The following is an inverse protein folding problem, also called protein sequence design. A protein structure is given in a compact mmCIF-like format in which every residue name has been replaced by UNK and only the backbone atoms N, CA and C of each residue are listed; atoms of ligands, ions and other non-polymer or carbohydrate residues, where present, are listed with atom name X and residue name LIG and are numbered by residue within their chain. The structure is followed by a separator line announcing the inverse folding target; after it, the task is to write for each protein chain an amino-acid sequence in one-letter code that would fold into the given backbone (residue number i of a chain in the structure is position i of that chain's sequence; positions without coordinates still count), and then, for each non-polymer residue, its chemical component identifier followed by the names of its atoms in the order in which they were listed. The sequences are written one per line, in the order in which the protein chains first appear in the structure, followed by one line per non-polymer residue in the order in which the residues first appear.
data_IF_205285050141
#
_entry.id   IF_205285050141
#
_cell.length_a   1.000
_cell.length_b   1.000
_cell.length_c   1.000
_cell.angle_alpha   90.00
_cell.angle_beta   90.00
_cell.angle_gamma   90.00
#
_symmetry.space_group_name_H-M   'P 1'
#
loop_
_entity.id
_entity.type
_entity.pdbx_description
1 polymer ?
#
# COMPACT_ATOMS: atom_id res chain seq x y z
N UNK A 1 3.96 -10.30 -21.85
CA UNK A 1 4.40 -11.42 -22.41
C UNK A 1 2.33 -12.07 -21.96
N UNK A 2 2.10 -13.02 -23.06
CA UNK A 2 1.11 -13.98 -22.83
C UNK A 2 1.19 -14.85 -22.46
N UNK A 3 0.37 -15.97 -22.30
CA UNK A 3 0.15 -16.93 -22.26
C UNK A 3 -1.01 -18.13 -22.17
N UNK A 4 -0.23 -18.83 -22.98
CA UNK A 4 -1.97 -19.83 -23.88
C UNK A 4 -2.34 -20.82 -22.88
N UNK A 5 -3.56 -21.13 -22.53
CA UNK A 5 -3.66 -22.32 -21.70
C UNK A 5 -5.02 -23.03 -22.12
N UNK A 6 -4.80 -24.39 -22.13
CA UNK A 6 -5.67 -25.37 -22.18
C UNK A 6 -7.00 -25.06 -21.52
N UNK A 7 -7.95 -24.86 -21.70
CA UNK A 7 -9.07 -24.31 -21.26
C UNK A 7 -9.38 -25.79 -20.32
N UNK A 8 -9.11 -26.89 -20.98
CA UNK A 8 -9.77 -28.31 -20.27
C UNK A 8 -9.07 -29.16 -19.32
N UNK A 9 -7.50 -28.66 -19.60
CA UNK A 9 -6.56 -29.56 -18.73
C UNK A 9 -6.15 -28.13 -17.84
N UNK A 10 -6.07 -26.79 -17.93
CA UNK A 10 -5.35 -25.79 -17.65
C UNK A 10 -4.01 -25.97 -17.30
N UNK A 11 -3.30 -26.50 -18.40
CA UNK A 11 -2.16 -26.57 -18.78
C UNK A 11 -1.40 -25.17 -19.73
N UNK A 12 -0.36 -24.92 -19.32
CA UNK A 12 0.19 -23.65 -20.33
C UNK A 12 0.75 -24.93 -21.57
N UNK A 13 0.32 -24.44 -22.76
CA UNK A 13 0.32 -25.02 -24.10
C UNK A 13 0.90 -24.18 -24.77
N UNK A 14 1.54 -22.53 -24.22
CA UNK A 14 2.20 -21.63 -24.93
C UNK A 14 2.42 -20.23 -24.40
N UNK A 15 3.78 -19.81 -24.61
CA UNK A 15 3.68 -18.22 -24.69
C UNK A 15 4.04 -17.58 -26.06
N UNK A 16 3.82 -15.83 -25.54
CA UNK A 16 3.96 -15.05 -26.62
C UNK A 16 4.49 -13.66 -26.08
N UNK A 17 5.25 -12.88 -27.19
CA UNK A 17 5.28 -11.59 -26.76
C UNK A 17 4.22 -10.53 -26.80
N UNK A 18 4.22 -9.48 -25.94
CA UNK A 18 3.13 -8.78 -25.77
C UNK A 18 3.97 -7.17 -26.39
N UNK A 19 3.36 -6.81 -27.35
CA UNK A 19 4.07 -5.61 -27.64
C UNK A 19 2.94 -4.23 -28.00
N UNK A 20 2.49 -3.68 -26.79
CA UNK A 20 1.40 -2.79 -26.31
C UNK A 20 2.36 -1.31 -26.05
N UNK A 21 2.37 -0.60 -26.62
CA UNK A 21 2.84 0.86 -25.72
C UNK A 21 2.96 0.90 -24.36
N UNK A 22 3.18 1.20 -23.78
CA UNK A 22 3.23 1.47 -22.24
C UNK A 22 1.98 2.68 -21.69
N UNK A 23 1.56 1.92 -20.85
CA UNK A 23 -0.06 2.69 -20.71
C UNK A 23 0.57 3.49 -19.62
N UNK A 24 0.10 5.15 -19.35
CA UNK A 24 0.70 6.37 -18.51
C UNK A 24 -0.59 6.75 -18.01
N UNK A 25 -0.59 6.91 -16.48
CA UNK A 25 -1.16 7.89 -15.87
C UNK A 25 -0.77 8.57 -15.25
N UNK A 26 -0.93 10.05 -15.60
CA UNK A 26 -0.37 11.32 -15.23
C UNK A 26 -1.45 11.93 -14.04
N UNK A 27 -0.91 11.82 -12.89
CA UNK A 27 -1.93 11.90 -11.79
C UNK A 27 -1.21 12.57 -10.59
N UNK A 28 -1.64 12.79 -9.52
CA UNK A 28 -1.43 13.28 -8.15
C UNK A 28 -0.74 12.06 -6.97
N UNK A 29 -0.10 12.66 -6.59
CA UNK A 29 0.06 11.38 -5.67
C UNK A 29 0.88 11.90 -4.13
N UNK A 30 0.06 11.34 -2.78
CA UNK A 30 1.02 12.00 -1.26
C UNK A 30 1.94 10.50 -1.53
N UNK A 31 3.26 11.13 -0.94
CA UNK A 31 4.06 9.96 -0.57
C UNK A 31 4.71 10.17 0.87
N UNK A 32 4.68 9.49 2.08
CA UNK A 32 4.83 8.61 3.02
C UNK A 32 6.32 8.22 3.16
N UNK A 33 7.79 8.74 3.62
CA UNK A 33 9.07 8.45 3.51
C UNK A 33 8.98 7.85 5.04
N UNK A 34 9.66 6.57 4.78
CA UNK A 34 10.05 5.37 5.95
C UNK A 34 11.31 6.14 7.19
N UNK A 35 11.08 6.70 7.86
CA UNK A 35 11.91 7.07 9.16
C UNK A 35 13.37 6.12 9.19
N UNK A 36 13.95 6.74 9.16
CA UNK A 36 15.41 5.81 9.34
C UNK A 36 15.86 4.67 10.33
N UNK A 37 15.01 5.05 11.64
CA UNK A 37 14.78 4.37 12.93
C UNK A 37 14.23 2.69 12.31
N UNK A 38 12.97 2.98 10.92
CA UNK A 38 12.48 1.63 10.70
C UNK A 38 13.14 0.83 9.35
N UNK A 39 13.89 1.98 8.55
CA UNK A 39 14.39 1.77 7.42
C UNK A 39 15.67 0.34 7.73
N UNK A 40 16.34 0.61 8.69
CA UNK A 40 16.78 -0.74 9.50
C UNK A 40 16.88 -1.47 10.12
N UNK A 41 15.26 -1.76 10.25
CA UNK A 41 13.88 -2.89 11.15
C UNK A 41 14.35 -4.24 9.46
N UNK A 42 14.64 -5.26 10.23
CA UNK A 42 14.29 -6.74 9.57
C UNK A 42 12.46 -6.77 9.39
N UNK A 43 12.24 -7.08 8.05
CA UNK A 43 10.53 -6.75 8.37
C UNK A 43 9.80 -5.57 7.68
N UNK A 44 10.85 -4.52 7.24
CA UNK A 44 9.98 -3.51 6.65
C UNK A 44 9.10 -3.14 5.50
N UNK A 45 9.52 -4.40 4.86
CA UNK A 45 8.22 -4.60 3.61
C UNK A 45 6.75 -5.12 4.08
N UNK A 46 6.86 -6.64 4.87
CA UNK A 46 5.90 -6.79 5.89
C UNK A 46 5.37 -5.54 6.19
N UNK A 47 5.80 -4.76 7.21
CA UNK A 47 5.49 -3.56 7.66
C UNK A 47 4.60 -2.59 6.88
N UNK A 48 5.48 -2.10 5.89
CA UNK A 48 4.49 -1.53 4.85
C UNK A 48 3.83 -1.54 3.77
N UNK A 49 3.65 -3.05 3.56
CA UNK A 49 2.29 -3.46 3.08
C UNK A 49 1.60 -3.75 3.87
N UNK A 50 1.45 -3.45 5.43
CA UNK A 50 0.18 -3.59 6.57
C UNK A 50 -0.57 -2.76 6.53
N UNK A 51 0.51 -1.78 6.26
CA UNK A 51 0.26 -0.05 6.45
C UNK A 51 -0.42 -0.03 5.24
N UNK A 52 0.14 -0.30 4.14
CA UNK A 52 -0.69 -0.14 2.73
C UNK A 52 -2.01 -0.38 2.58
N UNK A 53 -2.35 -1.73 3.16
CA UNK A 53 -3.82 -2.09 3.17
C UNK A 53 -4.61 -1.47 4.46
N UNK A 54 -4.37 -0.82 5.23
CA UNK A 54 -4.82 -0.27 6.08
C UNK A 54 -5.03 1.19 5.72
N UNK A 55 -4.24 1.76 5.16
CA UNK A 55 -4.71 3.11 4.31
C UNK A 55 -5.60 2.83 3.42
N UNK A 56 -5.36 1.76 2.42
CA UNK A 56 -6.45 1.51 1.46
C UNK A 56 -7.78 1.61 1.99
N UNK A 57 -7.55 1.02 3.12
CA UNK A 57 -9.59 0.55 3.76
C UNK A 57 -10.07 1.78 4.47
N UNK A 58 -8.76 2.74 5.01
CA UNK A 58 -9.35 3.46 5.95
C UNK A 58 -9.50 4.83 5.35
N UNK A 59 -8.62 5.54 4.06
CA UNK A 59 -8.09 6.59 3.74
C UNK A 59 -9.29 7.15 3.07
N UNK A 60 -10.41 6.28 2.38
CA UNK A 60 -11.49 6.82 1.50
C UNK A 60 -12.59 7.22 2.29
N UNK A 61 -12.42 6.60 4.06
CA UNK A 61 -13.59 7.01 4.67
C UNK A 61 -13.18 8.53 4.98
N UNK A 62 -12.25 9.03 5.32
CA UNK A 62 -11.73 10.66 5.25
C UNK A 62 -11.47 11.41 4.26
N UNK A 63 -11.82 10.84 2.99
CA UNK A 63 -11.62 11.36 1.81
C UNK A 63 -13.23 11.30 1.12
N UNK A 64 -14.18 10.66 1.59
CA UNK A 64 -15.14 10.38 1.39
C UNK A 64 -15.15 9.96 -0.30
N UNK A 65 -14.65 8.92 -0.17
CA UNK A 65 -14.23 8.27 -1.60
C UNK A 65 -14.87 7.19 -1.97
N UNK A 66 -14.73 6.16 -3.00
CA UNK A 66 -14.89 5.09 -3.02
C UNK A 66 -13.25 4.08 -2.67
N UNK A 67 -13.09 3.08 -2.41
CA UNK A 67 -11.98 2.42 -2.19
C UNK A 67 -11.17 2.18 -3.98
N UNK A 68 -11.82 2.11 -4.72
CA UNK A 68 -11.34 1.96 -5.82
C UNK A 68 -10.98 3.42 -6.56
N UNK A 69 -11.09 4.84 -5.64
CA UNK A 69 -10.79 5.92 -6.22
C UNK A 69 -9.05 6.46 -5.76
N UNK A 70 -8.38 5.35 -5.27
CA UNK A 70 -6.73 5.86 -4.73
C UNK A 70 -6.55 4.49 -4.99
N UNK A 71 -4.66 4.72 -5.35
CA UNK A 71 -4.10 3.23 -5.33
C UNK A 71 -3.08 3.45 -3.87
N UNK A 72 -2.86 2.28 -3.97
CA UNK A 72 -1.47 2.57 -2.40
C UNK A 72 -0.86 1.52 -2.84
N UNK A 73 0.52 2.31 -2.88
CA UNK A 73 1.58 1.14 -3.46
C UNK A 73 3.07 1.65 -2.14
N UNK A 74 3.86 0.23 -2.27
CA UNK A 74 5.26 0.44 -2.01
C UNK A 74 6.24 0.53 -2.77
N UNK A 75 7.62 1.15 -2.34
CA UNK A 75 8.83 0.85 -2.62
C UNK A 75 9.84 1.05 -1.78
N UNK A 76 10.77 -0.49 -2.08
CA UNK A 76 11.53 -0.15 -1.08
C UNK A 76 12.72 0.91 -1.65
N UNK A 77 12.97 1.14 -2.84
CA UNK A 77 13.45 1.51 -3.67
C UNK A 77 12.92 2.69 -4.49
N UNK A 78 12.59 3.94 -4.40
CA UNK A 78 11.92 4.84 -5.32
C UNK A 78 13.51 5.62 -5.90
N UNK A 79 13.49 5.48 -7.08
CA UNK A 79 14.66 5.99 -8.25
C UNK A 79 15.20 7.47 -7.82
N UNK A 80 14.00 8.54 -7.43
CA UNK A 80 13.92 9.56 -7.02
C UNK A 80 14.19 10.17 -5.80
N UNK A 81 13.56 9.39 -5.13
CA UNK A 81 13.63 9.50 -3.55
C UNK A 81 15.28 8.78 -2.64
N UNK A 82 15.74 7.59 -3.19
CA UNK A 82 16.19 6.72 -3.33
C UNK A 82 16.31 5.78 -1.32
N UNK A 83 14.94 6.24 -1.32
CA UNK A 83 14.80 5.52 0.25
C UNK A 83 13.50 5.14 0.50
N UNK A 84 13.02 3.95 0.98
CA UNK A 84 11.68 3.45 0.84
C UNK A 84 10.43 4.32 1.41
N UNK A 85 9.74 4.33 0.40
CA UNK A 85 8.51 4.91 0.53
C UNK A 85 6.94 4.56 0.71
N UNK A 86 5.58 4.34 0.66
CA UNK A 86 4.48 4.46 0.67
C UNK A 86 3.73 5.69 -0.33
N UNK A 87 3.06 5.10 -1.63
CA UNK A 87 2.60 6.28 -2.08
C UNK A 87 0.90 5.87 -2.42
N UNK A 88 0.30 6.98 -2.22
CA UNK A 88 -1.40 7.10 -2.22
C UNK A 88 -1.42 7.74 -3.51
N UNK A 89 -1.96 7.42 -4.51
CA UNK A 89 -2.19 8.13 -5.46
C UNK A 89 -3.71 8.55 -5.99
N UNK A 90 -4.44 9.00 -6.85
CA UNK A 90 -5.45 9.30 -7.48
C UNK A 90 -5.37 8.14 -8.55
N UNK A 91 -6.77 7.49 -8.31
CA UNK A 91 -6.61 6.52 -9.49
C UNK A 91 -7.94 7.05 -10.88
N UNK A 92 -7.58 8.26 -11.37
CA UNK A 92 -8.05 8.89 -12.12
C UNK A 92 -7.53 9.99 -13.17
N UNK A 93 -6.69 9.99 -14.13
CA UNK A 93 -5.95 10.51 -15.15
C UNK A 93 -6.16 11.98 -14.42
N UNK A 94 -5.10 12.98 -14.62
CA UNK A 94 -5.00 14.10 -13.87
C UNK A 94 -5.18 14.25 -12.67
N UNK A 95 -5.52 13.59 -11.57
CA UNK A 95 -5.62 13.33 -10.40
C UNK A 95 -7.18 14.55 -10.04
N UNK A 96 -7.74 14.09 -8.96
CA UNK A 96 -9.18 14.48 -8.60
C UNK A 96 -8.83 15.85 -6.72
N UNK A 97 -7.61 15.61 -6.62
CA UNK A 97 -7.57 16.17 -5.57
C UNK A 97 -7.61 14.86 -4.26
N UNK A 98 -7.79 13.85 -4.62
CA UNK A 98 -7.81 12.75 -3.18
C UNK A 98 -6.32 12.94 -2.57
N UNK A 99 -5.51 12.82 -2.92
CA UNK A 99 -3.97 12.61 -3.05
C UNK A 99 -3.50 14.05 -1.84
N UNK A 100 -4.39 15.19 -2.52
CA UNK A 100 -4.41 16.40 -1.64
C UNK A 100 -5.29 16.33 -0.96
N UNK A 101 -6.12 15.90 -0.31
CA UNK A 101 -7.00 15.99 1.27
C UNK A 101 -6.48 15.00 2.20
N UNK A 102 -5.72 13.71 1.07
CA UNK A 102 -5.28 12.51 2.09
C UNK A 102 -3.70 13.33 2.74
N UNK A 103 -3.17 14.15 1.94
CA UNK A 103 -2.02 15.31 2.66
C UNK A 103 -2.38 16.18 3.87
N UNK A 104 -3.49 16.79 3.43
CA UNK A 104 -4.52 17.87 5.00
C UNK A 104 -4.43 16.66 6.11
N UNK A 105 -5.14 15.63 5.57
CA UNK A 105 -5.58 14.59 6.59
C UNK A 105 -5.06 13.52 7.25
N UNK A 106 -3.59 13.57 6.33
CA UNK A 106 -2.92 12.36 6.35
C UNK A 106 -2.38 11.96 8.53
N UNK A 107 -2.18 12.83 8.78
CA UNK A 107 -2.19 12.64 10.57
C UNK A 107 -3.38 11.59 11.10
N UNK A 108 -4.42 12.14 10.74
CA UNK A 108 -6.06 11.45 11.24
C UNK A 108 -6.04 10.70 10.56
N UNK A 109 -5.55 9.95 9.56
CA UNK A 109 -5.67 8.89 8.63
C UNK A 109 -4.37 7.64 9.44
N UNK A 110 -3.31 7.98 9.21
CA UNK A 110 -2.71 7.33 10.50
C UNK A 110 -2.30 7.07 11.92
N UNK A 111 -3.28 8.14 12.58
CA UNK A 111 -4.06 7.68 13.87
C UNK A 111 -4.97 6.63 13.41
N UNK A 112 -5.82 6.80 12.85
CA UNK A 112 -7.27 5.61 12.59
C UNK A 112 -6.36 4.30 12.34
N UNK A 113 -5.44 4.17 11.53
CA UNK A 113 -4.51 2.86 11.04
C UNK A 113 -4.35 2.60 12.51
N UNK A 114 -3.44 2.90 13.35
CA UNK A 114 -2.99 2.93 14.66
C UNK A 114 -4.34 2.24 15.21
N UNK A 115 -5.77 2.87 15.81
CA UNK A 115 -6.50 2.59 16.15
C UNK A 115 -7.17 1.47 15.92
N UNK A 116 -7.01 0.71 14.44
CA UNK A 116 -7.91 -0.25 13.81
C UNK A 116 -6.79 -1.11 14.05
N UNK A 117 -5.68 -1.04 14.11
CA UNK A 117 -4.72 -1.60 14.43
C UNK A 117 -4.43 -2.56 15.67
N UNK A 118 -5.11 -1.98 17.19
CA UNK A 118 -5.03 -2.26 17.90
C UNK A 118 -6.33 -2.67 18.39
N UNK A 119 -7.49 -2.53 18.06
CA UNK A 119 -8.84 -2.67 18.24
C UNK A 119 -9.19 -3.90 17.69
N UNK A 120 -8.27 -4.50 16.60
CA UNK A 120 -7.89 -5.88 15.61
C UNK A 120 -7.89 -7.19 16.69
N UNK A 121 -8.89 -7.92 16.62
CA UNK A 121 -8.61 -9.18 17.33
C UNK A 121 -7.96 -10.38 16.85
N UNK A 122 -7.37 -9.85 15.33
CA UNK A 122 -6.43 -11.25 15.01
C UNK A 122 -5.17 -11.17 15.43
N UNK A 123 -4.48 -12.36 15.50
CA UNK A 123 -2.93 -12.53 15.97
C UNK A 123 -1.91 -12.25 15.00
N UNK A 124 -2.54 -12.17 13.84
CA UNK A 124 -0.90 -12.05 12.62
C UNK A 124 -1.54 -11.34 11.35
N UNK A 125 -2.91 -10.71 11.46
CA UNK A 125 -3.15 -9.91 10.50
C UNK A 125 -4.49 -10.49 9.72
N UNK A 126 -5.41 -10.11 9.38
CA UNK A 126 -6.62 -10.51 8.61
C UNK A 126 -7.11 -9.29 7.23
N UNK A 127 -7.75 -8.92 6.60
CA UNK A 127 -8.39 -8.47 5.25
C UNK A 127 -8.43 -7.01 5.72
N UNK A 128 -9.33 -7.03 7.22
CA UNK A 128 -9.72 -5.50 7.94
C UNK A 128 -9.00 -5.04 8.53
N UNK A 129 -7.31 -5.52 8.37
CA UNK A 129 -6.33 -4.96 9.19
C UNK A 129 -5.42 -4.66 7.92
N UNK A 130 -4.07 -5.26 8.21
CA UNK A 130 -3.11 -5.19 7.67
C UNK A 130 -2.86 -5.92 6.58
N UNK A 131 -4.24 -7.12 5.90
CA UNK A 131 -3.75 -8.39 5.42
C UNK A 131 -3.32 -9.49 5.53
N UNK A 132 -3.98 -10.44 5.12
CA UNK A 132 -3.13 -12.05 4.88
C UNK A 132 -1.93 -12.13 4.37
N UNK A 133 -1.12 -11.64 3.48
CA UNK A 133 -0.33 -11.53 3.17
C UNK A 133 1.10 -11.80 3.36
N UNK A 134 1.48 -11.65 4.40
CA UNK A 134 2.16 -11.80 5.57
C UNK A 134 2.14 -12.37 6.48
N UNK A 135 1.61 -13.34 6.45
CA UNK A 135 1.69 -14.70 7.88
C UNK A 135 2.76 -15.13 7.77
N UNK A 136 2.56 -15.19 8.78
CA UNK A 136 4.28 -16.08 10.00
C UNK A 136 5.24 -15.05 10.36
N UNK A 137 4.87 -13.71 10.26
CA UNK A 137 6.78 -13.19 10.43
C UNK A 137 6.05 -11.82 11.23
N UNK A 138 5.16 -11.83 12.26
CA UNK A 138 4.35 -10.94 13.24
C UNK A 138 4.19 -9.47 13.13
N UNK A 139 3.48 -9.63 11.21
CA UNK A 139 3.67 -8.59 10.49
C UNK A 139 2.47 -7.09 10.81
N UNK A 140 1.86 -7.99 11.58
CA UNK A 140 0.85 -6.93 12.95
C UNK A 140 1.69 -6.12 13.81
N UNK A 141 2.51 -6.35 14.42
CA UNK A 141 3.59 -5.56 15.21
C UNK A 141 4.56 -5.03 14.91
N UNK A 142 5.26 -5.38 13.59
CA UNK A 142 5.89 -4.66 12.57
C UNK A 142 5.60 -3.11 12.68
N UNK A 143 4.04 -3.55 11.64
CA UNK A 143 3.46 -2.40 11.17
C UNK A 143 3.08 -1.39 12.39
N UNK A 144 2.65 -2.49 13.16
CA UNK A 144 2.24 -1.00 14.75
C UNK A 144 3.54 0.05 15.01
N UNK A 145 4.50 -0.95 15.21
CA UNK A 145 6.03 0.00 15.30
C UNK A 145 6.40 1.02 14.37
N UNK A 146 5.78 0.66 12.77
CA UNK A 146 6.29 1.43 11.69
C UNK A 146 5.84 2.51 11.77
N UNK A 147 4.37 2.19 12.50
CA UNK A 147 2.92 3.40 12.34
C UNK A 147 3.40 4.41 13.26
N UNK A 148 4.04 3.95 14.60
CA UNK A 148 4.56 4.49 16.35
C UNK A 148 5.69 5.67 15.50
N UNK A 149 6.65 4.84 14.97
CA UNK A 149 7.92 5.81 14.21
C UNK A 149 7.73 7.05 13.72
N UNK A 150 6.23 6.57 12.56
CA UNK A 150 6.14 7.87 11.68
C UNK A 150 5.02 8.90 12.36
N UNK A 151 4.24 8.63 12.99
CA UNK A 151 3.43 9.57 14.23
C UNK A 151 4.31 10.71 15.20
N UNK A 152 5.27 9.75 15.32
CA UNK A 152 6.56 10.64 16.36
C UNK A 152 7.47 11.72 15.71
N UNK A 153 7.61 11.71 14.03
CA UNK A 153 8.32 12.49 13.33
C UNK A 153 7.24 13.74 12.92
#
# INVERSE_FOLDING_TARGET
MYKVIDISTRKTVGHGTVDLPEDRIDTTSLWITMPEKARSRPGLLPAMNGLANLLKNLAPLFLMCDSSDIYVSTALSEPTLKQPALFLSDAIPGGVGLAEGAYDSIRSILMACREQLDSCRCSDGCPSCIGTVNSGIKAKDLTGKLLDDILCT
#
